data_IF_894086311697
#
_entry.id   IF_894086311697
#
_cell.length_a   1.000
_cell.length_b   1.000
_cell.length_c   1.000
_cell.angle_alpha   90.00
_cell.angle_beta   90.00
_cell.angle_gamma   90.00
#
_symmetry.space_group_name_H-M   'P 1'
#
loop_
_entity.id
_entity.type
_entity.pdbx_description
1 polymer ?
#
# COMPACT_ATOMS: atom_id res chain seq x y z
N UNK A 1 39.52 31.27 48.35
CA UNK A 1 38.39 30.03 48.05
C UNK A 1 39.44 28.91 48.08
N UNK A 2 38.78 27.98 49.26
CA UNK A 2 39.94 26.82 49.01
C UNK A 2 39.48 25.38 48.21
N UNK A 3 39.89 24.42 48.17
CA UNK A 3 39.38 23.50 47.06
C UNK A 3 38.30 22.12 47.42
N UNK A 4 38.19 22.56 48.76
CA UNK A 4 37.17 21.96 49.36
C UNK A 4 35.48 23.25 49.12
N UNK A 5 35.46 23.95 49.02
CA UNK A 5 34.67 25.32 48.75
C UNK A 5 34.43 25.04 47.59
N UNK A 6 35.13 24.69 46.75
CA UNK A 6 34.68 24.17 45.05
C UNK A 6 34.13 23.26 44.66
N UNK A 7 34.66 22.12 45.64
CA UNK A 7 33.92 20.86 45.21
C UNK A 7 32.70 20.93 46.09
N UNK A 8 32.06 21.41 47.11
CA UNK A 8 30.77 21.56 47.93
C UNK A 8 29.96 22.30 46.76
N UNK A 9 30.40 23.51 45.79
CA UNK A 9 29.54 23.82 45.08
C UNK A 9 29.28 23.66 43.69
N UNK A 10 30.05 22.89 43.23
CA UNK A 10 30.06 21.60 42.39
C UNK A 10 29.03 20.41 42.47
N UNK A 11 29.10 19.43 43.59
CA UNK A 11 28.53 18.27 44.07
C UNK A 11 26.77 18.57 43.39
N UNK A 12 26.15 19.61 43.45
CA UNK A 12 25.02 19.77 43.62
C UNK A 12 24.81 19.68 41.73
N UNK A 13 25.64 20.15 40.71
CA UNK A 13 25.49 20.31 39.24
C UNK A 13 26.16 18.93 39.25
N UNK A 14 27.05 18.01 40.15
CA UNK A 14 26.98 16.58 39.42
C UNK A 14 25.83 15.62 39.64
N UNK A 15 24.75 16.30 40.42
CA UNK A 15 23.97 15.43 40.76
C UNK A 15 22.58 15.79 39.65
N UNK A 16 22.85 16.87 39.30
CA UNK A 16 21.74 17.44 38.10
C UNK A 16 22.00 16.29 36.66
N UNK A 17 23.20 16.80 36.32
CA UNK A 17 23.90 16.21 35.69
C UNK A 17 23.13 14.96 34.57
N UNK A 18 23.24 14.04 35.26
CA UNK A 18 22.55 12.32 34.63
C UNK A 18 21.02 12.85 34.34
N UNK A 19 20.23 13.22 35.29
CA UNK A 19 18.93 13.23 35.11
C UNK A 19 18.37 14.66 34.01
N UNK A 20 19.09 15.48 33.92
CA UNK A 20 18.88 16.04 32.34
C UNK A 20 19.66 15.46 31.24
N UNK A 21 20.36 14.54 31.32
CA UNK A 21 20.96 13.54 30.69
C UNK A 21 20.37 12.57 30.12
N UNK A 22 19.30 12.13 31.29
CA UNK A 22 18.38 11.11 30.89
C UNK A 22 16.99 11.50 29.77
N UNK A 23 16.59 12.75 30.21
CA UNK A 23 15.55 13.22 29.90
C UNK A 23 15.43 14.07 28.31
N UNK A 24 16.66 14.00 28.10
CA UNK A 24 17.60 14.31 26.79
C UNK A 24 17.60 13.22 25.81
N UNK A 25 18.01 12.05 26.37
CA UNK A 25 18.23 11.10 25.97
C UNK A 25 16.97 10.66 25.43
N UNK A 26 16.59 10.92 26.29
CA UNK A 26 14.51 10.18 25.88
C UNK A 26 13.26 11.09 25.15
N UNK A 27 14.15 12.30 25.16
CA UNK A 27 13.62 13.31 24.46
C UNK A 27 14.06 13.29 22.91
N UNK A 28 15.45 12.94 22.53
CA UNK A 28 16.09 12.43 21.30
C UNK A 28 15.57 11.16 20.78
N UNK A 29 15.17 10.46 22.06
CA UNK A 29 14.65 8.76 21.33
C UNK A 29 13.10 9.07 20.75
N UNK A 30 12.62 9.34 21.35
CA UNK A 30 11.04 10.22 21.06
C UNK A 30 11.35 10.24 19.76
N UNK A 31 11.63 11.38 19.61
CA UNK A 31 11.99 12.18 18.23
C UNK A 31 12.53 11.52 17.13
N UNK A 32 13.49 10.54 17.33
CA UNK A 32 13.86 9.85 16.29
C UNK A 32 12.73 9.01 15.93
N UNK A 33 11.99 7.81 16.59
CA UNK A 33 10.87 7.35 16.43
C UNK A 33 9.93 8.25 15.64
N UNK A 34 9.92 9.33 15.96
CA UNK A 34 8.49 9.88 15.66
C UNK A 34 8.81 10.34 13.77
N UNK A 35 10.51 10.63 13.30
CA UNK A 35 10.56 10.78 12.76
C UNK A 35 10.99 9.61 11.63
N UNK A 36 11.08 8.67 12.00
CA UNK A 36 11.01 7.06 11.24
C UNK A 36 9.41 6.83 11.33
N UNK A 37 8.87 7.11 11.86
CA UNK A 37 6.72 6.65 11.97
C UNK A 37 6.57 7.71 10.25
N UNK A 38 7.17 9.00 10.48
CA UNK A 38 6.69 10.19 9.65
C UNK A 38 7.33 9.38 7.99
N UNK A 39 8.61 9.52 7.97
CA UNK A 39 9.46 8.38 7.27
C UNK A 39 8.72 7.50 6.38
N UNK A 40 8.15 6.56 7.28
CA UNK A 40 7.31 5.19 6.82
C UNK A 40 6.19 5.95 6.41
N UNK A 41 5.24 6.70 6.24
CA UNK A 41 4.18 6.84 6.13
C UNK A 41 4.54 7.65 4.77
N UNK A 42 5.34 8.52 4.72
CA UNK A 42 5.69 9.34 3.38
C UNK A 42 6.25 8.02 2.31
N UNK A 43 6.98 7.40 2.59
CA UNK A 43 7.35 5.45 1.72
C UNK A 43 6.28 4.91 1.08
N UNK A 44 5.08 4.94 2.42
CA UNK A 44 4.55 4.14 1.85
C UNK A 44 3.14 4.91 0.87
N UNK A 45 3.45 6.31 1.33
CA UNK A 45 2.30 7.26 -0.07
C UNK A 45 2.84 7.39 -1.13
N UNK A 46 4.40 7.35 -1.18
CA UNK A 46 5.20 6.88 -2.38
C UNK A 46 4.52 5.83 -3.09
N UNK A 47 4.78 4.85 -2.87
CA UNK A 47 4.78 3.45 -3.25
C UNK A 47 3.28 3.71 -3.94
N UNK A 48 2.07 3.97 -2.75
CA UNK A 48 0.53 4.31 -3.06
C UNK A 48 0.80 4.52 -4.28
N UNK A 49 1.31 5.82 -4.79
CA UNK A 49 0.93 7.11 -6.02
C UNK A 49 1.72 6.35 -7.39
N UNK A 50 3.09 5.58 -6.85
CA UNK A 50 3.77 5.22 -7.87
C UNK A 50 3.09 3.62 -8.45
N UNK A 51 2.33 3.19 -7.65
CA UNK A 51 1.56 1.89 -8.00
C UNK A 51 0.36 2.42 -9.24
N UNK A 52 -0.61 3.54 -8.78
CA UNK A 52 -1.62 3.66 -9.04
C UNK A 52 -0.93 4.40 -10.21
N UNK A 53 -0.27 5.07 -10.56
CA UNK A 53 0.41 5.82 -11.91
C UNK A 53 0.99 4.64 -12.76
N UNK A 54 1.50 3.38 -12.19
CA UNK A 54 1.84 3.02 -13.09
C UNK A 54 0.35 1.35 -13.54
N UNK A 55 -0.32 1.50 -12.61
CA UNK A 55 -1.44 0.71 -12.89
C UNK A 55 -2.24 1.34 -14.10
N UNK A 56 -2.36 2.85 -13.84
CA UNK A 56 -3.17 3.69 -15.03
C UNK A 56 -2.22 3.68 -16.43
N UNK A 57 -1.14 3.51 -16.53
CA UNK A 57 -0.30 3.72 -17.82
C UNK A 57 -0.58 2.31 -18.10
N UNK A 58 -0.60 0.88 -17.25
CA UNK A 58 -0.66 -0.54 -18.03
C UNK A 58 -1.90 -0.47 -18.52
N UNK A 59 -2.55 0.18 -18.03
CA UNK A 59 -4.42 0.36 -18.44
C UNK A 59 -4.56 0.85 -20.05
N UNK A 60 -4.07 2.41 -19.80
CA UNK A 60 -4.01 3.30 -20.38
C UNK A 60 -3.20 2.51 -22.34
N UNK A 61 -2.14 1.68 -22.02
CA UNK A 61 -1.65 0.98 -23.12
C UNK A 61 -2.79 -0.05 -23.11
N UNK A 62 -3.27 -0.78 -22.60
CA UNK A 62 -4.07 -1.66 -22.74
C UNK A 62 -5.48 -1.54 -23.43
N UNK A 63 -5.82 -0.05 -23.62
CA UNK A 63 -7.08 0.94 -23.47
C UNK A 63 -7.61 -0.45 -25.16
N UNK A 64 -7.18 -0.73 -26.51
CA UNK A 64 -7.40 -1.44 -27.53
C UNK A 64 -8.24 -2.70 -26.73
N UNK A 65 -7.54 -3.10 -25.74
CA UNK A 65 -8.05 -4.71 -25.39
C UNK A 65 -9.33 -4.53 -24.36
N UNK A 66 -9.39 -3.22 -23.35
CA UNK A 66 -10.32 -3.22 -22.56
C UNK A 66 -11.77 -2.43 -23.35
N UNK A 67 -11.71 -1.63 -24.59
CA UNK A 67 -12.90 -1.41 -25.34
C UNK A 67 -13.64 -2.76 -25.54
N UNK A 68 -15.03 -2.89 -25.76
CA UNK A 68 -15.57 -4.05 -26.23
C UNK A 68 -16.09 -3.95 -27.49
N UNK A 69 -16.60 -3.06 -27.27
CA UNK A 69 -16.46 -2.71 -29.12
C UNK A 69 -15.26 -3.28 -30.28
N UNK A 70 -14.15 -3.00 -29.68
CA UNK A 70 -12.63 -3.11 -30.27
C UNK A 70 -12.54 -5.04 -30.32
N UNK A 71 -13.27 -5.57 -29.01
CA UNK A 71 -12.62 -7.18 -29.15
C UNK A 71 -13.67 -7.54 -29.95
N UNK A 72 -14.68 -6.90 -29.96
CA UNK A 72 -16.08 -8.17 -31.01
C UNK A 72 -15.77 -7.43 -32.54
N UNK A 73 -15.36 -6.46 -32.84
CA UNK A 73 -14.73 -5.78 -34.21
C UNK A 73 -13.83 -6.92 -34.81
N UNK A 74 -12.54 -6.90 -33.59
CA UNK A 74 -11.35 -7.42 -33.88
C UNK A 74 -11.38 -9.10 -34.42
N UNK A 75 -12.25 -9.68 -33.06
CA UNK A 75 -12.71 -10.66 -33.57
C UNK A 75 -13.80 -11.45 -34.54
N UNK A 76 -14.35 -10.25 -34.85
CA UNK A 76 -15.47 -10.63 -36.51
C UNK A 76 -16.83 -10.69 -36.21
N UNK A 77 -16.91 -10.71 -34.59
CA UNK A 77 -17.87 -11.15 -33.73
C UNK A 77 -18.93 -10.02 -33.56
N UNK A 78 -20.27 -10.37 -34.16
CA UNK A 78 -21.45 -9.07 -33.86
C UNK A 78 -21.88 -9.15 -32.38
N UNK A 79 -22.80 -8.43 -32.18
CA UNK A 79 -22.80 -8.51 -30.45
C UNK A 79 -24.39 -9.81 -30.91
N UNK A 80 -25.05 -9.46 -31.81
CA UNK A 80 -26.14 -10.53 -31.92
C UNK A 80 -25.56 -12.10 -31.95
N UNK A 81 -24.44 -12.63 -32.69
CA UNK A 81 -23.57 -13.56 -32.57
C UNK A 81 -23.32 -13.84 -31.03
N UNK A 82 -23.00 -13.24 -30.74
CA UNK A 82 -22.22 -13.24 -29.29
C UNK A 82 -23.45 -13.13 -28.39
N UNK A 83 -24.17 -13.05 -28.27
CA UNK A 83 -25.70 -13.40 -27.48
C UNK A 83 -26.19 -14.62 -27.82
N UNK A 84 -26.13 -14.85 -29.20
CA UNK A 84 -26.35 -16.53 -29.35
C UNK A 84 -25.59 -17.36 -29.02
N UNK A 85 -24.12 -17.23 -29.00
CA UNK A 85 -23.38 -17.89 -28.34
C UNK A 85 -23.26 -18.49 -26.74
N UNK A 86 -23.49 -16.93 -26.40
CA UNK A 86 -24.00 -16.95 -24.45
C UNK A 86 -25.06 -18.06 -24.58
N UNK A 87 -26.40 -17.60 -25.26
CA UNK A 87 -27.77 -18.59 -24.81
C UNK A 87 -27.43 -19.99 -25.37
N UNK A 88 -26.48 -20.05 -26.37
CA UNK A 88 -26.32 -22.11 -27.02
C UNK A 88 -25.46 -22.26 -25.64
N UNK A 89 -24.27 -21.66 -25.26
CA UNK A 89 -23.43 -21.93 -23.65
C UNK A 89 -24.32 -22.57 -22.69
N UNK A 90 -25.22 -21.33 -22.59
CA UNK A 90 -25.93 -21.94 -21.58
C UNK A 90 -26.89 -23.22 -21.72
N UNK A 91 -27.73 -23.14 -22.87
CA UNK A 91 -28.51 -24.35 -22.65
C UNK A 91 -27.74 -25.43 -22.93
N UNK A 92 -26.62 -25.81 -23.21
CA UNK A 92 -25.67 -26.41 -22.85
C UNK A 92 -25.44 -27.10 -21.87
N UNK A 93 -25.12 -26.23 -20.95
CA UNK A 93 -24.50 -26.31 -19.85
C UNK A 93 -25.84 -26.83 -18.55
N UNK A 94 -26.87 -25.84 -18.67
CA UNK A 94 -28.02 -26.81 -18.50
C UNK A 94 -28.37 -28.34 -18.80
N UNK A 95 -28.18 -28.64 -20.15
CA UNK A 95 -28.32 -30.06 -20.32
C UNK A 95 -26.65 -31.19 -19.59
N UNK A 96 -26.07 -30.40 -19.77
CA UNK A 96 -24.77 -30.95 -19.17
C UNK A 96 -25.52 -31.25 -16.82
N UNK A 97 -26.03 -30.44 -16.38
CA UNK A 97 -26.25 -30.29 -15.46
C UNK A 97 -27.48 -31.64 -15.15
N UNK A 98 -28.72 -31.55 -15.88
CA UNK A 98 -29.68 -32.25 -15.93
C UNK A 98 -29.09 -33.96 -16.12
N UNK A 99 -28.16 -33.92 -16.84
CA UNK A 99 -27.40 -35.48 -17.30
C UNK A 99 -26.71 -35.74 -16.10
N UNK A 100 -25.67 -34.84 -15.54
CA UNK A 100 -25.08 -35.08 -14.73
C UNK A 100 -25.77 -35.07 -13.16
N UNK A 101 -27.03 -35.00 -12.94
CA UNK A 101 -27.71 -35.36 -11.79
C UNK A 101 -28.95 -36.16 -11.37
N UNK A 102 -28.11 -36.95 -13.09
CA UNK A 102 -29.75 -38.30 -13.47
C UNK A 102 -28.34 -39.81 -13.23
N UNK A 103 -27.24 -39.42 -12.75
CA UNK A 103 -26.13 -40.47 -12.37
C UNK A 103 -26.42 -40.56 -10.45
#
# INVERSE_FOLDING_TARGET
MNIQQLLDAAEPASRYVPTATAELITGLANAVRQLTKQHDDVIASLRAGASEKAIKAALDECSEFLDRDCIMELNGISYEDAAQREIGAMALHDALLRQGATK
#
